data_IF_792663337533
#
_entry.id   IF_792663337533
#
_cell.length_a   1.000
_cell.length_b   1.000
_cell.length_c   1.000
_cell.angle_alpha   90.00
_cell.angle_beta   90.00
_cell.angle_gamma   90.00
#
_symmetry.space_group_name_H-M   'P 1'
#
loop_
_entity.id
_entity.type
_entity.pdbx_description
1 polymer ?
#
# COMPACT_ATOMS: atom_id res chain seq x y z
N UNK A 1 23.48 12.80 44.04
CA UNK A 1 22.18 13.00 43.47
C UNK A 1 22.16 12.71 42.43
N UNK A 2 22.51 13.07 41.44
CA UNK A 2 22.05 13.24 40.16
C UNK A 2 22.32 11.44 39.17
N UNK A 3 23.01 10.76 40.40
CA UNK A 3 23.64 9.46 40.02
C UNK A 3 22.46 8.31 40.43
N UNK A 4 21.90 9.11 41.68
CA UNK A 4 21.13 8.17 41.80
C UNK A 4 19.61 8.46 41.39
N UNK A 5 19.15 9.27 40.53
CA UNK A 5 18.01 9.69 39.79
C UNK A 5 18.81 8.88 38.78
N UNK A 6 19.71 8.94 38.06
CA UNK A 6 20.21 8.55 37.08
C UNK A 6 19.74 7.22 36.78
N UNK A 7 19.94 6.22 37.91
CA UNK A 7 20.12 4.84 38.76
C UNK A 7 17.94 4.65 38.64
N UNK A 8 17.66 5.52 39.36
CA UNK A 8 16.06 4.89 39.57
C UNK A 8 14.91 5.16 38.36
N UNK A 9 16.06 6.29 37.63
CA UNK A 9 15.11 6.55 36.02
C UNK A 9 15.46 5.39 35.00
N UNK A 10 16.36 4.90 35.00
CA UNK A 10 16.65 3.66 34.72
C UNK A 10 16.04 2.27 34.94
N UNK A 11 16.01 2.15 36.18
CA UNK A 11 15.20 1.15 36.51
C UNK A 11 13.43 1.20 36.31
N UNK A 12 13.00 2.34 36.83
CA UNK A 12 11.80 2.77 36.09
C UNK A 12 11.21 2.79 34.43
N UNK A 13 12.66 2.87 33.63
CA UNK A 13 12.18 2.58 32.31
C UNK A 13 11.98 0.93 31.83
N UNK A 14 12.96 0.49 32.99
CA UNK A 14 13.17 -1.09 32.34
C UNK A 14 12.05 -1.72 33.04
N UNK A 15 11.33 -1.76 34.24
CA UNK A 15 9.80 -1.88 34.34
C UNK A 15 8.77 -1.65 34.23
N UNK A 16 8.93 -0.75 33.22
CA UNK A 16 7.82 -0.04 32.46
C UNK A 16 7.79 -0.71 31.32
N UNK A 17 9.35 -0.92 30.98
CA UNK A 17 9.26 -2.03 29.53
C UNK A 17 9.14 -3.38 29.65
N UNK A 18 8.80 -4.25 31.00
CA UNK A 18 8.84 -5.52 31.26
C UNK A 18 7.02 -5.16 31.71
N UNK A 19 6.34 -4.59 31.61
CA UNK A 19 5.03 -4.37 31.76
C UNK A 19 4.22 -4.22 30.84
N UNK A 20 5.24 -3.67 29.83
CA UNK A 20 4.48 -3.16 28.86
C UNK A 20 4.78 -4.29 27.90
N UNK A 21 5.68 -5.01 27.68
CA UNK A 21 6.02 -6.69 27.03
C UNK A 21 4.81 -7.41 27.35
N UNK A 22 4.50 -7.52 29.02
CA UNK A 22 3.75 -8.29 29.63
C UNK A 22 1.75 -8.02 28.95
N UNK A 23 1.76 -6.67 28.77
CA UNK A 23 0.29 -6.09 28.44
C UNK A 23 0.37 -6.36 27.08
N UNK A 24 1.62 -6.71 26.33
CA UNK A 24 1.38 -7.15 24.48
C UNK A 24 2.20 -7.99 24.07
N UNK A 25 2.09 -9.23 25.43
CA UNK A 25 2.54 -10.58 25.07
C UNK A 25 1.74 -11.32 24.06
N UNK A 26 0.65 -11.29 23.92
CA UNK A 26 -0.97 -12.04 22.91
C UNK A 26 -0.31 -10.96 21.17
N UNK A 27 -0.15 -10.20 21.50
CA UNK A 27 0.42 -8.59 20.35
C UNK A 27 1.76 -10.03 19.73
N UNK A 28 2.40 -10.76 18.90
CA UNK A 28 2.88 -11.46 18.03
C UNK A 28 4.02 -10.18 17.85
N UNK A 29 5.21 -10.13 18.22
CA UNK A 29 6.31 -9.21 17.90
C UNK A 29 6.71 -9.46 16.36
N UNK A 30 6.90 -8.27 15.88
CA UNK A 30 6.65 -7.86 14.52
C UNK A 30 8.20 -8.84 14.13
N UNK A 31 8.67 -9.93 14.23
CA UNK A 31 10.01 -10.45 14.23
C UNK A 31 10.08 -11.03 12.47
N UNK A 32 10.89 -9.94 11.97
CA UNK A 32 10.69 -10.31 10.58
C UNK A 32 12.25 -10.78 10.78
N UNK A 33 12.10 -11.92 10.13
CA UNK A 33 13.74 -12.95 10.03
C UNK A 33 14.40 -12.86 11.29
N UNK A 34 13.36 -12.74 12.17
CA UNK A 34 14.22 -12.75 13.78
C UNK A 34 14.85 -11.46 14.52
N UNK A 35 15.16 -10.09 13.23
CA UNK A 35 15.78 -9.32 14.22
C UNK A 35 15.12 -7.85 14.26
N UNK A 36 13.84 -7.80 13.57
CA UNK A 36 13.59 -6.31 13.58
C UNK A 36 12.21 -5.82 13.98
N UNK A 37 11.96 -5.21 15.15
CA UNK A 37 11.09 -4.89 16.16
C UNK A 37 11.13 -3.14 15.98
N UNK A 38 9.49 -3.66 15.50
CA UNK A 38 8.70 -2.28 15.09
C UNK A 38 8.24 -1.90 16.62
N UNK A 39 7.92 -2.43 17.63
CA UNK A 39 7.41 -1.59 18.85
C UNK A 39 8.25 -1.26 19.85
N UNK A 40 8.05 -0.43 20.28
CA UNK A 40 9.25 0.76 21.76
C UNK A 40 9.25 2.09 21.27
N UNK A 41 9.64 2.87 22.19
CA UNK A 41 10.06 4.29 22.27
C UNK A 41 10.96 4.35 20.92
N UNK A 42 12.14 3.87 20.52
CA UNK A 42 13.37 4.01 19.92
C UNK A 42 13.42 2.62 19.02
N UNK A 43 14.24 2.73 18.32
CA UNK A 43 14.03 1.97 17.24
C UNK A 43 15.57 0.70 17.74
N UNK A 44 15.60 -0.58 18.14
CA UNK A 44 16.64 -1.06 18.02
C UNK A 44 17.95 -1.08 16.71
N UNK A 45 19.24 -1.38 17.08
CA UNK A 45 20.27 -0.92 16.20
C UNK A 45 19.93 -2.10 15.14
N UNK A 46 19.87 -3.58 15.65
CA UNK A 46 19.68 -4.48 14.98
C UNK A 46 18.13 -4.48 14.02
N UNK A 47 17.53 -3.65 14.31
CA UNK A 47 16.54 -3.38 13.33
C UNK A 47 16.78 -2.18 12.42
N UNK A 48 17.49 -1.40 12.91
CA UNK A 48 18.14 -0.06 12.05
C UNK A 48 19.09 -0.68 10.56
N UNK A 49 20.27 -1.79 11.04
CA UNK A 49 21.12 -2.59 10.49
C UNK A 49 19.90 -3.25 9.41
N UNK A 50 19.09 -4.19 10.06
CA UNK A 50 18.35 -4.95 9.09
C UNK A 50 17.86 -4.11 8.04
N UNK A 51 17.19 -3.15 7.98
CA UNK A 51 16.52 -1.87 7.35
C UNK A 51 17.65 -1.38 6.54
N UNK A 52 18.57 -0.88 6.84
CA UNK A 52 19.56 -0.40 5.50
C UNK A 52 20.39 -1.95 4.75
N UNK A 53 20.41 -2.47 5.12
CA UNK A 53 20.32 -4.11 4.29
C UNK A 53 19.50 -4.30 3.37
N UNK A 54 18.39 -4.09 3.76
CA UNK A 54 17.37 -3.99 2.74
C UNK A 54 16.93 -2.77 1.60
N UNK A 55 18.06 -1.51 1.71
CA UNK A 55 18.70 -0.72 0.77
C UNK A 55 17.73 0.72 1.09
N UNK A 56 17.43 0.38 2.61
CA UNK A 56 16.56 2.42 2.92
C UNK A 56 17.71 2.67 3.23
N UNK A 57 17.30 3.70 3.20
CA UNK A 57 18.55 5.09 3.25
C UNK A 57 18.78 5.51 4.87
N UNK A 58 17.07 5.79 4.98
CA UNK A 58 16.73 6.68 6.39
C UNK A 58 15.88 5.30 7.22
N UNK A 59 16.95 4.22 7.88
CA UNK A 59 16.00 2.90 8.52
C UNK A 59 15.06 4.34 9.67
N UNK A 60 15.85 5.35 10.36
CA UNK A 60 15.16 5.97 11.52
C UNK A 60 14.11 6.24 11.15
N UNK A 61 13.59 6.58 9.88
CA UNK A 61 11.97 7.38 9.41
C UNK A 61 11.61 6.72 8.69
N UNK A 62 11.91 5.27 8.16
CA UNK A 62 11.38 3.88 8.19
C UNK A 62 10.45 3.30 9.23
N UNK A 63 11.43 2.92 9.91
CA UNK A 63 11.00 2.61 11.69
C UNK A 63 9.90 3.33 12.33
N UNK A 64 9.87 5.09 12.02
CA UNK A 64 8.78 5.87 12.36
C UNK A 64 7.70 5.54 12.09
N UNK A 65 7.59 5.16 10.57
CA UNK A 65 6.79 4.68 9.54
C UNK A 65 5.53 3.72 10.17
N UNK A 66 6.41 2.81 10.12
CA UNK A 66 6.50 1.75 10.52
C UNK A 66 5.25 1.46 11.66
N UNK A 67 6.40 1.69 12.71
CA UNK A 67 6.29 1.51 13.78
C UNK A 67 4.32 2.91 14.21
N UNK A 68 4.23 3.43 13.42
CA UNK A 68 3.43 4.46 13.52
C UNK A 68 2.19 3.63 13.00
N UNK A 69 2.13 2.57 12.33
CA UNK A 69 0.74 1.57 12.18
C UNK A 69 0.41 0.86 13.31
N UNK A 70 0.94 0.06 13.99
CA UNK A 70 0.93 -0.41 15.25
C UNK A 70 0.13 0.70 16.10
N UNK A 71 0.40 1.94 16.10
CA UNK A 71 -0.65 2.49 17.66
C UNK A 71 -1.64 3.05 16.96
N UNK A 72 -2.23 2.56 15.74
CA UNK A 72 -3.72 2.86 15.11
C UNK A 72 -4.08 4.24 14.85
N UNK A 73 -2.62 4.67 14.10
CA UNK A 73 -2.81 6.29 13.60
C UNK A 73 -3.46 6.55 12.50
N UNK A 74 -3.78 5.36 12.04
CA UNK A 74 -4.90 5.11 10.43
C UNK A 74 -6.16 4.52 10.95
N UNK A 75 -7.48 4.87 10.37
CA UNK A 75 -8.61 4.39 10.05
C UNK A 75 -8.49 2.62 10.18
N UNK A 76 -8.05 2.85 9.31
CA UNK A 76 -7.60 0.87 9.01
C UNK A 76 -7.16 0.31 10.32
N UNK A 77 -6.20 1.09 11.26
CA UNK A 77 -5.47 0.28 11.89
C UNK A 77 -6.13 0.52 13.32
N UNK A 78 -7.59 0.80 13.50
CA UNK A 78 -8.91 0.49 14.48
C UNK A 78 -8.95 -0.34 14.65
N UNK A 79 -9.06 -1.37 13.81
CA UNK A 79 -9.51 -3.17 14.18
C UNK A 79 -8.42 -3.58 14.80
N UNK A 80 -8.10 -5.02 15.26
CA UNK A 80 -7.23 -6.02 16.18
C UNK A 80 -6.95 -6.77 14.90
N UNK A 81 -7.88 -7.21 13.73
CA UNK A 81 -7.94 -7.61 12.26
C UNK A 81 -7.33 -7.01 11.31
N UNK A 82 -6.98 -5.86 11.38
CA UNK A 82 -6.18 -5.23 10.44
C UNK A 82 -4.80 -4.88 10.96
N UNK A 83 -4.60 -4.79 12.13
CA UNK A 83 -3.56 -4.34 12.91
C UNK A 83 -2.18 -5.97 12.25
N UNK A 84 -3.26 -7.26 13.07
CA UNK A 84 -2.46 -8.58 12.77
C UNK A 84 -2.23 -8.80 11.44
N UNK A 85 -3.43 -8.53 10.16
CA UNK A 85 -2.88 -9.00 8.76
C UNK A 85 -1.74 -7.72 8.45
N UNK A 86 -1.71 -6.69 8.81
CA UNK A 86 -0.32 -6.10 8.24
C UNK A 86 0.68 -6.23 9.02
N UNK A 87 0.69 -6.44 10.49
CA UNK A 87 2.01 -7.26 10.91
C UNK A 87 2.54 -8.63 10.29
N UNK A 88 1.51 -9.35 9.72
CA UNK A 88 1.70 -10.56 9.09
C UNK A 88 2.54 -10.24 7.28
N UNK A 89 1.94 -9.28 7.17
CA UNK A 89 2.49 -8.63 6.13
C UNK A 89 3.73 -7.88 5.72
N UNK A 90 3.99 -7.56 7.13
CA UNK A 90 5.45 -6.26 7.04
C UNK A 90 6.47 -7.36 6.63
N UNK A 91 6.94 -8.69 6.91
CA UNK A 91 7.86 -9.34 6.13
C UNK A 91 8.44 -9.19 4.46
N UNK A 92 6.80 -9.46 4.22
CA UNK A 92 6.78 -9.61 2.89
C UNK A 92 7.05 -8.18 1.94
N UNK A 93 6.45 -7.15 2.78
CA UNK A 93 6.39 -6.17 2.21
C UNK A 93 7.46 -5.55 1.82
N UNK A 94 8.84 -5.47 3.58
CA UNK A 94 10.01 -4.91 3.58
C UNK A 94 10.48 -5.35 2.60
N UNK A 95 10.59 -6.92 2.55
CA UNK A 95 11.79 -7.19 1.63
C UNK A 95 10.92 -6.93 -0.04
N UNK A 96 10.06 -7.00 -0.64
CA UNK A 96 9.62 -6.75 -1.68
C UNK A 96 9.77 -4.98 -1.96
N UNK A 97 9.52 -4.21 -1.18
CA UNK A 97 9.42 -3.17 -1.24
C UNK A 97 11.49 -2.77 -1.64
N UNK A 98 12.45 -2.88 -0.65
CA UNK A 98 13.58 -3.21 -0.70
C UNK A 98 13.90 -3.95 -2.10
N UNK A 99 13.53 -4.29 -2.88
CA UNK A 99 13.86 -4.64 -3.99
C UNK A 99 12.82 -3.36 -5.33
N UNK A 100 12.32 -2.80 -5.21
CA UNK A 100 12.13 -1.91 -5.71
C UNK A 100 13.39 -0.63 -5.93
N UNK A 101 13.28 -0.15 -6.70
CA UNK A 101 14.53 1.25 -7.31
C UNK A 101 14.21 2.17 -6.44
N UNK A 102 13.59 3.00 -5.62
CA UNK A 102 13.49 3.73 -4.71
C UNK A 102 12.50 3.06 -3.42
N UNK A 103 13.37 2.61 -2.36
CA UNK A 103 12.52 1.56 -1.48
C UNK A 103 11.80 2.80 -0.68
N UNK A 104 12.69 3.95 -0.19
CA UNK A 104 12.26 5.03 0.46
C UNK A 104 10.78 5.47 -0.30
N UNK A 105 10.42 5.82 -1.09
CA UNK A 105 9.31 6.66 -2.03
C UNK A 105 8.61 5.60 -2.00
N UNK A 106 8.94 3.93 -2.17
CA UNK A 106 7.86 3.35 -2.84
C UNK A 106 7.02 3.02 -0.97
N UNK A 107 7.84 2.86 0.13
CA UNK A 107 7.38 2.69 1.51
C UNK A 107 6.33 3.99 2.16
N UNK A 108 6.76 5.17 1.61
CA UNK A 108 5.62 6.25 1.14
C UNK A 108 4.41 6.56 0.67
N UNK A 109 4.87 5.91 -0.36
CA UNK A 109 3.58 5.84 -1.25
C UNK A 109 2.45 4.43 -0.49
N UNK A 110 3.11 3.41 -0.13
CA UNK A 110 2.29 3.02 0.77
C UNK A 110 1.78 3.34 1.96
N UNK A 111 2.28 3.75 2.63
CA UNK A 111 1.96 4.30 3.50
C UNK A 111 1.16 5.49 3.97
N UNK A 112 0.62 6.42 2.83
CA UNK A 112 -0.09 7.18 1.96
C UNK A 112 -1.79 6.35 1.67
N UNK A 113 -1.20 5.29 0.78
CA UNK A 113 -2.21 4.12 0.92
C UNK A 113 -2.97 3.84 2.01
N UNK A 114 -2.32 3.50 2.71
CA UNK A 114 -2.54 3.41 3.79
C UNK A 114 -3.46 3.98 4.81
N UNK A 115 -3.14 5.38 4.89
CA UNK A 115 -3.83 6.51 5.21
C UNK A 115 -5.33 6.52 4.64
N UNK A 116 -5.29 6.68 3.08
CA UNK A 116 -6.50 6.30 2.56
C UNK A 116 -7.39 5.73 2.52
N UNK A 117 -7.13 4.49 3.25
CA UNK A 117 -7.76 3.14 2.97
C UNK A 117 -9.16 3.42 4.36
N UNK A 118 -10.24 3.10 4.05
CA UNK A 118 -11.60 3.26 5.23
C UNK A 118 -11.51 1.61 5.75
N UNK A 119 -11.89 0.71 4.60
CA UNK A 119 -11.82 -0.66 4.88
C UNK A 119 -10.87 -1.41 4.25
N UNK A 120 -9.93 -1.48 5.55
CA UNK A 120 -8.72 -2.08 4.41
C UNK A 120 -8.73 -3.94 5.21
N UNK A 121 -9.51 -4.26 5.71
CA UNK A 121 -9.15 -5.94 6.08
C UNK A 121 -9.69 -6.68 4.64
N UNK A 122 -10.27 -6.39 3.85
CA UNK A 122 -10.19 -6.83 2.58
C UNK A 122 -9.19 -6.92 1.84
N UNK A 123 -9.15 -5.66 1.82
CA UNK A 123 -7.38 -4.99 0.84
C UNK A 123 -6.24 -6.06 1.26
N UNK A 124 -6.01 -5.94 2.54
CA UNK A 124 -4.86 -6.15 3.16
C UNK A 124 -4.86 -7.80 3.59
N UNK A 125 -6.19 -8.57 3.59
CA UNK A 125 -5.64 -9.86 3.37
C UNK A 125 -5.43 -10.26 1.74
N UNK A 126 -6.18 -9.52 0.80
CA UNK A 126 -5.76 -10.18 -0.34
C UNK A 126 -4.68 -9.62 -0.37
N UNK A 127 -3.81 -8.89 -0.06
CA UNK A 127 -2.28 -8.56 -0.57
C UNK A 127 -1.32 -9.67 -0.05
N UNK A 128 -1.88 -10.20 1.44
CA UNK A 128 -1.17 -11.04 2.30
C UNK A 128 -1.29 -12.79 1.46
N UNK A 129 -2.40 -12.71 0.88
CA UNK A 129 -2.99 -14.19 0.49
C UNK A 129 -2.19 -14.77 -1.02
N UNK A 130 -2.20 -13.33 -1.59
CA UNK A 130 -1.38 -13.18 -3.36
C UNK A 130 -0.38 -12.37 -3.52
N UNK A 131 0.48 -13.00 -3.10
CA UNK A 131 2.10 -12.72 -2.91
C UNK A 131 2.23 -11.91 -4.50
N UNK A 132 1.89 -12.50 -6.02
CA UNK A 132 1.94 -11.76 -6.71
C UNK A 132 1.30 -10.25 -7.00
N UNK A 133 -0.12 -10.35 -6.62
CA UNK A 133 -0.77 -9.19 -6.43
C UNK A 133 -0.02 -8.07 -5.53
N UNK A 134 0.38 -8.31 -4.51
CA UNK A 134 1.46 -7.88 -3.75
C UNK A 134 2.66 -7.02 -4.60
N UNK A 135 3.30 -8.03 -4.73
CA UNK A 135 4.44 -7.58 -5.72
C UNK A 135 4.16 -6.13 -6.68
N UNK A 136 3.23 -6.62 -7.91
CA UNK A 136 2.53 -5.84 -8.80
C UNK A 136 1.88 -4.40 -8.47
N UNK A 137 1.72 -4.30 -7.38
CA UNK A 137 1.32 -3.53 -6.42
C UNK A 137 2.18 -2.53 -6.18
N UNK A 138 3.47 -3.08 -5.49
CA UNK A 138 4.82 -2.74 -5.04
C UNK A 138 5.34 -1.76 -6.28
N UNK A 139 4.88 -2.82 -7.23
CA UNK A 139 5.78 -2.20 -8.77
C UNK A 139 5.34 -0.89 -9.40
N UNK A 140 3.89 -0.80 -8.96
CA UNK A 140 3.23 0.50 -9.33
C UNK A 140 3.57 1.82 -8.13
N UNK A 141 3.55 1.13 -7.16
CA UNK A 141 4.37 2.17 -6.46
C UNK A 141 5.71 3.18 -6.78
N UNK A 142 6.25 1.88 -6.59
CA UNK A 142 8.15 2.20 -6.89
C UNK A 142 8.13 2.98 -8.14
N UNK A 143 7.34 2.21 -9.29
CA UNK A 143 7.91 2.43 -10.73
C UNK A 143 7.70 4.01 -11.38
N UNK A 144 6.32 4.04 -10.51
CA UNK A 144 4.83 5.45 -11.32
C UNK A 144 4.37 6.19 -10.10
N UNK A 145 4.90 7.16 -9.51
CA UNK A 145 4.61 8.18 -8.81
C UNK A 145 3.09 8.52 -9.51
N UNK A 146 2.89 8.80 -10.45
CA UNK A 146 1.84 9.16 -10.64
C UNK A 146 0.20 8.29 -10.68
N UNK A 147 0.72 7.13 -11.00
CA UNK A 147 -0.37 5.75 -11.14
C UNK A 147 -0.26 5.25 -9.19
N UNK A 148 0.61 5.44 -8.81
CA UNK A 148 0.63 4.76 -7.24
C UNK A 148 0.03 5.94 -6.75
N UNK A 149 0.21 7.45 -6.50
CA UNK A 149 -1.02 8.64 -6.02
C UNK A 149 -1.77 8.20 -6.36
N UNK A 150 -2.48 7.80 -7.79
CA UNK A 150 -3.80 8.02 -8.32
C UNK A 150 -4.77 6.57 -7.79
N UNK A 151 -3.64 5.39 -7.63
CA UNK A 151 -4.22 4.59 -7.05
C UNK A 151 -4.51 4.96 -5.44
N UNK A 152 -3.66 5.33 -4.73
CA UNK A 152 -3.85 5.65 -3.31
C UNK A 152 -5.22 6.85 -2.89
N UNK A 153 -5.33 7.80 -4.07
CA UNK A 153 -6.24 8.36 -3.97
C UNK A 153 -7.74 7.62 -4.29
N UNK A 154 -7.74 6.88 -4.88
CA UNK A 154 -8.97 5.90 -5.62
C UNK A 154 -8.82 4.85 -4.96
N UNK A 155 -9.21 4.25 -4.00
CA UNK A 155 -9.70 3.12 -3.33
C UNK A 155 -10.24 2.17 -3.78
N UNK A 156 -11.56 2.43 -4.91
CA UNK A 156 -12.11 1.22 -6.27
C UNK A 156 -11.35 0.87 -6.98
N UNK A 157 -10.39 1.47 -7.25
CA UNK A 157 -9.36 0.86 -8.41
C UNK A 157 -8.27 -0.24 -7.77
N UNK A 158 -8.69 -0.26 -6.55
CA UNK A 158 -7.62 -1.54 -5.84
C UNK A 158 -8.27 -2.42 -5.52
N UNK A 159 -9.82 -2.55 -5.57
CA UNK A 159 -10.52 -3.49 -5.94
C UNK A 159 -10.77 -3.73 -7.05
N UNK A 160 -11.21 -3.14 -8.27
CA UNK A 160 -10.67 -3.51 -9.68
C UNK A 160 -9.03 -3.91 -9.72
N UNK A 161 -8.50 -3.70 -9.49
CA UNK A 161 -7.01 -4.06 -9.64
C UNK A 161 -6.43 -5.14 -8.97
N UNK A 162 -7.35 -5.80 -8.38
CA UNK A 162 -7.12 -7.41 -7.47
C UNK A 162 -8.00 -8.29 -8.22
N UNK A 163 -9.01 -7.94 -9.22
CA UNK A 163 -9.91 -8.62 -10.03
C UNK A 163 -9.05 -9.65 -11.13
N UNK A 164 -8.75 -10.53 -11.29
CA UNK A 164 -7.86 -11.19 -12.01
C UNK A 164 -8.86 -10.51 -13.53
N UNK A 165 -9.66 -10.08 -13.87
CA UNK A 165 -9.75 -9.49 -15.17
C UNK A 165 -9.21 -7.80 -15.86
N UNK A 166 -8.71 -8.04 -14.31
CA UNK A 166 -8.05 -6.33 -14.17
C UNK A 166 -6.61 -6.45 -15.46
N UNK A 167 -6.19 -7.49 -15.72
CA UNK A 167 -5.14 -7.80 -16.70
C UNK A 167 -5.63 -8.17 -18.05
N UNK A 168 -6.67 -8.51 -18.12
CA UNK A 168 -7.08 -8.79 -19.54
C UNK A 168 -7.40 -7.56 -20.21
N UNK A 169 -6.56 -7.44 -21.34
CA UNK A 169 -7.33 -6.45 -22.26
C UNK A 169 -7.83 -6.38 -23.59
N UNK A 170 -7.63 -7.81 -23.90
CA UNK A 170 -8.02 -8.35 -25.04
C UNK A 170 -9.17 -7.75 -25.67
N UNK A 171 -10.29 -7.41 -24.95
CA UNK A 171 -12.06 -7.53 -25.36
C UNK A 171 -11.68 -5.85 -24.56
N UNK A 172 -10.88 -4.87 -24.39
CA UNK A 172 -11.29 -3.65 -23.70
C UNK A 172 -11.86 -2.66 -24.49
N UNK A 173 -11.86 -2.85 -26.08
CA UNK A 173 -12.35 -1.82 -26.91
C UNK A 173 -13.88 -2.18 -26.83
N UNK A 174 -14.40 -3.28 -27.20
CA UNK A 174 -15.61 -3.95 -26.33
C UNK A 174 -16.49 -3.68 -25.22
N UNK A 175 -15.82 -3.61 -24.15
CA UNK A 175 -16.03 -3.14 -22.55
C UNK A 175 -16.17 -1.30 -22.68
N UNK A 176 -15.08 -0.65 -23.11
CA UNK A 176 -15.43 0.37 -23.46
C UNK A 176 -16.67 1.01 -24.03
N UNK A 177 -17.14 0.71 -25.17
CA UNK A 177 -18.00 0.99 -25.75
C UNK A 177 -18.99 0.65 -24.99
N UNK A 178 -19.46 -0.28 -24.93
CA UNK A 178 -20.74 -0.93 -24.00
C UNK A 178 -20.75 0.13 -22.82
N UNK A 179 -19.55 0.32 -22.10
CA UNK A 179 -19.71 1.64 -20.60
C UNK A 179 -20.39 2.52 -21.01
N UNK A 180 -19.54 3.36 -22.13
CA UNK A 180 -20.01 4.74 -22.78
C UNK A 180 -21.24 4.47 -22.64
N UNK A 181 -21.79 3.78 -23.81
CA UNK A 181 -23.07 3.61 -23.73
C UNK A 181 -24.07 3.50 -22.44
N UNK A 182 -23.66 2.50 -22.16
CA UNK A 182 -24.51 2.69 -20.57
C UNK A 182 -24.32 3.77 -19.85
N UNK A 183 -23.22 5.19 -19.80
CA UNK A 183 -22.98 5.99 -18.98
C UNK A 183 -23.94 6.66 -19.73
N UNK A 184 -23.78 6.80 -21.18
CA UNK A 184 -24.91 7.99 -21.74
C UNK A 184 -26.55 8.01 -21.50
N UNK A 185 -26.99 6.30 -21.43
CA UNK A 185 -28.13 5.97 -21.23
C UNK A 185 -28.37 6.21 -20.08
N UNK A 186 -28.16 6.49 -18.71
CA UNK A 186 -28.15 6.82 -17.94
C UNK A 186 -29.91 7.81 -17.84
N UNK A 187 -30.75 7.40 -17.02
CA UNK A 187 -31.48 8.15 -16.55
C UNK A 187 -30.95 9.27 -15.68
N UNK A 188 -29.68 9.93 -15.10
CA UNK A 188 -29.29 10.89 -14.10
C UNK A 188 -29.15 12.22 -14.87
N UNK A 189 -29.00 13.17 -13.62
CA UNK A 189 -29.00 14.68 -14.56
C UNK A 189 -27.18 14.93 -15.21
N UNK A 190 -27.28 15.81 -16.02
CA UNK A 190 -25.70 16.26 -16.88
C UNK A 190 -24.59 15.67 -16.40
N UNK A 191 -24.50 16.62 -15.29
CA UNK A 191 -23.19 16.27 -14.40
C UNK A 191 -22.76 15.34 -14.17
N UNK A 192 -23.62 14.29 -13.35
CA UNK A 192 -24.02 13.27 -12.95
C UNK A 192 -23.01 12.39 -14.09
N UNK A 193 -23.45 12.29 -15.41
CA UNK A 193 -23.12 11.68 -16.20
C UNK A 193 -21.60 12.12 -16.76
N UNK A 194 -21.57 13.33 -17.06
CA UNK A 194 -20.50 14.03 -17.23
C UNK A 194 -19.47 13.70 -16.11
N UNK A 195 -19.82 13.38 -14.35
CA UNK A 195 -18.58 12.59 -13.40
C UNK A 195 -18.25 11.50 -13.82
N UNK A 196 -19.39 10.72 -14.12
CA UNK A 196 -19.67 9.04 -14.62
C UNK A 196 -18.21 8.77 -15.58
N UNK A 197 -18.98 9.62 -16.45
CA UNK A 197 -17.79 9.53 -17.71
C UNK A 197 -16.22 9.94 -17.29
N UNK A 198 -15.99 10.74 -16.33
CA UNK A 198 -14.77 11.36 -16.45
C UNK A 198 -14.15 10.38 -15.55
N UNK A 199 -14.74 9.48 -14.05
CA UNK A 199 -14.32 8.58 -13.82
C UNK A 199 -14.12 6.80 -14.48
N UNK A 200 -14.63 6.74 -15.41
CA UNK A 200 -14.60 5.64 -16.16
C UNK A 200 -13.63 5.62 -16.80
N UNK A 201 -13.17 6.68 -17.73
CA UNK A 201 -12.04 7.36 -18.84
C UNK A 201 -10.81 6.92 -17.74
N UNK A 202 -11.09 7.77 -16.55
CA UNK A 202 -9.78 7.48 -15.78
C UNK A 202 -9.37 6.23 -15.13
N UNK A 203 -10.27 5.12 -14.99
CA UNK A 203 -10.09 4.09 -14.76
C UNK A 203 -9.27 3.19 -16.03
N UNK A 204 -9.93 3.18 -16.98
CA UNK A 204 -9.53 2.63 -18.29
C UNK A 204 -8.21 3.46 -18.53
N UNK A 205 -7.22 4.27 -18.38
CA UNK A 205 -5.96 4.94 -18.81
C UNK A 205 -5.45 4.04 -17.44
N UNK A 206 -5.81 4.42 -16.01
CA UNK A 206 -4.94 3.33 -15.25
C UNK A 206 -4.83 2.18 -15.48
N UNK A 207 -5.69 1.22 -15.85
CA UNK A 207 -5.84 -0.24 -16.12
C UNK A 207 -5.26 -0.26 -17.22
N UNK A 208 -4.85 0.52 -18.44
CA UNK A 208 -3.88 0.42 -19.81
C UNK A 208 -2.48 0.95 -19.48
N UNK A 209 -2.18 2.35 -17.89
CA UNK A 209 -0.73 2.13 -17.71
C UNK A 209 -0.20 0.83 -16.94
N UNK A 210 -0.89 0.73 -16.03
CA UNK A 210 -0.33 -0.66 -15.21
C UNK A 210 -0.18 -1.73 -16.39
N UNK A 211 -1.33 -1.95 -16.99
CA UNK A 211 -0.53 -3.18 -17.72
C UNK A 211 0.72 -3.37 -18.68
N UNK A 212 0.96 -2.04 -18.86
CA UNK A 212 2.24 -1.30 -19.97
C UNK A 212 3.15 -1.75 -18.99
N UNK A 213 3.15 -0.82 -17.49
CA UNK A 213 4.40 -0.79 -16.04
C UNK A 213 4.65 -2.10 -15.97
N UNK A 214 3.89 -2.88 -16.07
CA UNK A 214 4.16 -4.44 -15.46
C UNK A 214 4.13 -5.29 -16.44
N UNK A 215 4.76 -4.98 -17.80
CA UNK A 215 5.11 -5.47 -19.49
C UNK A 215 3.98 -6.61 -19.66
N UNK A 216 2.50 -6.60 -19.58
CA UNK A 216 1.61 -7.20 -19.50
C UNK A 216 0.80 -6.94 -20.68
N UNK A 217 1.33 -6.03 -21.82
CA UNK A 217 1.14 -5.26 -23.11
C UNK A 217 2.17 -4.65 -23.62
N UNK A 218 2.15 -4.65 -25.13
CA UNK A 218 3.33 -3.69 -25.76
C UNK A 218 2.91 -2.76 -25.82
N UNK A 219 3.71 -1.34 -25.87
CA UNK A 219 3.78 0.07 -26.46
C UNK A 219 2.43 0.13 -27.14
N UNK A 220 2.91 -0.09 -28.78
CA UNK A 220 1.93 -0.20 -29.30
C UNK A 220 0.23 -0.24 -28.69
N UNK A 221 0.23 -1.51 -28.02
CA UNK A 221 -1.38 -1.78 -28.01
C UNK A 221 -1.81 -1.11 -27.40
N UNK A 222 -0.82 -0.35 -26.19
CA UNK A 222 -1.84 1.23 -25.68
C UNK A 222 -1.82 2.56 -25.82
N UNK A 223 -0.75 2.67 -26.88
CA UNK A 223 -1.01 3.43 -28.28
C UNK A 223 -2.53 3.64 -28.71
N UNK A 224 -2.51 2.05 -29.01
CA UNK A 224 -3.95 1.83 -29.80
C UNK A 224 -5.01 2.10 -28.83
N UNK A 225 -5.04 1.70 -27.68
CA UNK A 225 -6.20 1.42 -26.75
C UNK A 225 -6.45 3.04 -26.18
N UNK A 226 -5.20 3.77 -25.83
CA UNK A 226 -5.75 5.49 -25.57
C UNK A 226 -5.88 6.31 -26.58
N UNK A 227 -5.94 5.50 -28.17
CA UNK A 227 -6.25 6.73 -28.86
C UNK A 227 -7.73 6.23 -29.39
N UNK A 228 -7.89 4.81 -29.53
CA UNK A 228 -9.57 4.36 -29.16
C UNK A 228 -10.13 5.00 -28.04
N UNK A 229 -9.72 5.05 -27.22
CA UNK A 229 -10.78 5.57 -25.96
C UNK A 229 -10.37 7.35 -26.26
N UNK A 230 -9.91 7.63 -26.98
CA UNK A 230 -9.62 9.23 -27.15
C UNK A 230 -10.87 9.79 -28.47
N UNK A 231 -10.82 8.62 -28.94
CA UNK A 231 -11.87 8.79 -30.40
C UNK A 231 -13.29 8.28 -30.21
N UNK A 232 -13.27 7.82 -28.81
CA UNK A 232 -14.95 6.90 -28.53
C UNK A 232 -15.46 8.17 -27.48
N UNK A 233 -14.88 8.45 -27.21
CA UNK A 233 -14.87 9.27 -26.13
C UNK A 233 -15.65 11.03 -26.18
#
# INVERSE_FOLDING_TARGET
DVMKFQNDYTEILKSTRLIFKELFKDDKPLNIQGDMIFTGVEPEEKTLVSLNRLKFDNAHQVWKVISGWHYGRYRIMQTEKSRQLLTMLIPELLNSIGKTPYPNETLYRFDNFLKNLSYGVHVLSLLKENNTILLDFLSILGLSPKLGQYMSANVNLIESFLQKDFFNIENLETYILEQLKLIKDLDTAYEEKVKNFSIFINEIKFQIGVNYLLDKTSIIRCQYLLTYLAITS
#
